data_IF_806742974083
#
_entry.id   IF_806742974083
#
_cell.length_a   1.000
_cell.length_b   1.000
_cell.length_c   1.000
_cell.angle_alpha   90.00
_cell.angle_beta   90.00
_cell.angle_gamma   90.00
#
_symmetry.space_group_name_H-M   'P 1'
#
loop_
_entity.id
_entity.type
_entity.pdbx_description
1 polymer ?
#
# COMPACT_ATOMS: atom_id res chain seq x y z
N UNK A 1 -2.50 -24.41 12.31
CA UNK A 1 -2.57 -22.83 12.80
C UNK A 1 -3.90 -22.40 13.57
N UNK A 2 -4.21 -21.95 13.91
CA UNK A 2 -5.37 -21.51 14.29
C UNK A 2 -5.92 -20.29 12.94
N UNK A 3 -7.16 -19.94 13.35
CA UNK A 3 -7.99 -19.01 12.57
C UNK A 3 -7.44 -17.82 13.27
N UNK A 4 -7.24 -16.83 12.58
CA UNK A 4 -6.75 -15.55 13.53
C UNK A 4 -7.89 -14.81 13.68
N UNK A 5 -8.52 -13.83 14.62
CA UNK A 5 -9.46 -13.23 14.97
C UNK A 5 -9.70 -11.96 14.18
N UNK A 6 -10.65 -11.42 13.46
CA UNK A 6 -10.72 -10.20 13.01
C UNK A 6 -10.63 -9.32 13.89
N UNK A 7 -10.49 -7.82 13.60
CA UNK A 7 -9.36 -6.49 14.65
C UNK A 7 -10.11 -5.35 13.52
N UNK A 8 -9.54 -4.38 14.42
CA UNK A 8 -10.12 -3.15 13.51
C UNK A 8 -9.11 -2.57 12.66
N UNK A 9 -9.25 -2.55 11.59
CA UNK A 9 -8.02 -1.48 10.93
C UNK A 9 -7.83 -0.48 11.25
N UNK A 10 -9.19 0.08 11.37
CA UNK A 10 -8.49 1.73 11.65
C UNK A 10 -7.64 1.93 13.16
N UNK A 11 -7.96 1.63 13.80
CA UNK A 11 -7.01 1.01 15.05
C UNK A 11 -5.93 0.74 15.14
N UNK A 12 -5.71 -0.65 14.13
CA UNK A 12 -4.14 -0.94 14.19
C UNK A 12 -3.71 -0.24 13.42
N UNK A 13 -4.04 0.98 12.10
CA UNK A 13 -3.72 1.80 11.57
C UNK A 13 -3.00 2.57 12.50
N UNK A 14 -3.61 3.48 13.65
CA UNK A 14 -3.16 4.31 14.51
C UNK A 14 -2.38 3.66 15.22
N UNK A 15 -1.95 2.73 15.76
CA UNK A 15 -1.28 2.43 16.67
C UNK A 15 0.30 2.10 15.72
N UNK A 16 0.02 1.95 14.71
CA UNK A 16 1.28 1.86 13.56
C UNK A 16 1.94 3.15 13.26
N UNK A 17 0.81 4.14 13.01
CA UNK A 17 1.49 5.28 12.56
C UNK A 17 2.81 6.09 12.77
N UNK A 18 3.52 5.60 13.37
CA UNK A 18 4.49 5.87 14.11
C UNK A 18 5.97 4.91 12.55
N UNK A 19 5.28 3.91 12.05
CA UNK A 19 5.65 3.14 11.17
C UNK A 19 5.42 3.63 9.82
N UNK A 20 4.54 4.17 9.35
CA UNK A 20 4.11 4.52 8.41
C UNK A 20 4.26 5.94 7.90
N UNK A 21 5.25 6.30 8.48
CA UNK A 21 5.63 7.45 7.74
C UNK A 21 7.78 7.44 7.28
N UNK A 22 8.29 8.58 7.26
CA UNK A 22 9.62 8.35 7.23
C UNK A 22 10.55 7.85 8.20
N UNK A 23 11.17 6.80 8.40
CA UNK A 23 12.47 6.20 7.20
C UNK A 23 11.40 5.11 6.79
N UNK A 24 10.57 4.54 6.91
CA UNK A 24 9.41 3.26 6.86
C UNK A 24 8.80 3.41 5.87
N UNK A 25 7.59 4.19 6.44
CA UNK A 25 6.69 4.50 5.23
C UNK A 25 5.80 3.27 4.97
N UNK A 26 5.58 1.88 4.96
CA UNK A 26 4.96 0.88 4.99
C UNK A 26 5.06 -0.76 6.21
N UNK A 27 3.58 -0.70 6.82
CA UNK A 27 3.66 -2.33 7.24
C UNK A 27 2.91 -3.17 6.89
N UNK A 28 3.64 -4.44 6.60
CA UNK A 28 2.72 -6.04 5.95
C UNK A 28 2.02 -5.87 7.47
N UNK A 29 0.62 -6.24 7.35
CA UNK A 29 -0.73 -6.53 7.84
C UNK A 29 -0.79 -8.01 8.56
N UNK A 30 -0.37 -9.29 7.53
CA UNK A 30 -0.54 -10.52 8.43
C UNK A 30 1.10 -11.16 7.54
N UNK A 31 1.43 -11.78 8.91
CA UNK A 31 2.85 -12.86 8.34
C UNK A 31 2.45 -14.38 7.88
N UNK A 32 3.30 -14.76 7.13
CA UNK A 32 3.13 -15.67 7.18
C UNK A 32 2.05 -16.57 5.90
N UNK A 33 1.27 -15.33 5.37
CA UNK A 33 0.74 -15.98 4.41
C UNK A 33 1.57 -16.35 2.97
N UNK A 34 0.82 -17.21 1.69
CA UNK A 34 1.64 -17.40 1.11
C UNK A 34 0.31 -17.42 -0.01
N UNK A 35 -0.62 -16.31 -0.08
CA UNK A 35 -1.49 -16.25 -1.26
C UNK A 35 -1.21 -14.66 -1.71
N UNK A 36 -1.57 -13.61 -0.01
CA UNK A 36 -2.11 -12.36 -0.34
C UNK A 36 -0.79 -11.67 0.77
N UNK A 37 -0.25 -10.69 -0.02
CA UNK A 37 0.76 -9.52 0.76
C UNK A 37 -0.26 -8.48 1.34
N UNK A 38 -1.16 -8.26 2.08
CA UNK A 38 -1.62 -7.13 2.49
C UNK A 38 -0.88 -6.36 3.65
N UNK A 39 -0.69 -5.19 2.78
CA UNK A 39 0.09 -3.69 3.46
C UNK A 39 -0.37 -2.72 3.48
N UNK A 40 -0.60 -1.99 4.17
CA UNK A 40 -0.44 -0.28 4.50
C UNK A 40 0.74 0.57 4.26
N UNK A 41 0.34 1.49 3.17
CA UNK A 41 1.46 2.37 3.32
C UNK A 41 1.33 3.70 3.45
N UNK A 42 1.78 4.56 4.13
CA UNK A 42 1.73 5.87 4.37
C UNK A 42 2.66 6.64 3.86
N UNK A 43 2.81 8.29 4.56
CA UNK A 43 3.67 9.65 3.23
C UNK A 43 4.23 10.24 4.86
N UNK A 44 4.79 11.32 4.04
CA UNK A 44 4.86 11.06 2.39
C UNK A 44 6.18 10.57 2.13
N UNK A 45 6.30 9.97 0.79
CA UNK A 45 6.79 9.42 0.27
C UNK A 45 6.80 9.25 -1.41
N UNK A 46 8.18 9.13 -1.66
CA UNK A 46 8.34 9.40 -3.08
C UNK A 46 9.65 8.99 -3.85
N UNK A 47 9.02 8.16 -5.09
CA UNK A 47 10.27 7.25 -5.57
C UNK A 47 11.21 7.46 -7.50
N UNK A 48 12.12 7.06 -7.42
CA UNK A 48 12.22 7.10 -9.43
C UNK A 48 11.98 5.91 -9.48
N UNK A 49 11.87 5.33 -9.05
CA UNK A 49 11.76 3.35 -9.79
C UNK A 49 10.26 3.05 -10.22
N UNK A 50 10.38 2.32 -10.60
CA UNK A 50 9.12 1.80 -11.18
C UNK A 50 9.25 0.28 -10.79
N UNK A 51 8.25 0.11 -10.14
CA UNK A 51 7.96 -1.50 -9.77
C UNK A 51 7.46 -2.22 -11.00
N UNK A 52 8.05 -3.42 -10.86
CA UNK A 52 6.75 -4.69 -12.34
C UNK A 52 7.30 -5.91 -11.26
N UNK A 53 5.42 -6.45 -11.13
CA UNK A 53 5.26 -7.40 -10.71
C UNK A 53 4.28 -7.83 -11.93
N UNK A 54 4.67 -9.25 -11.72
CA UNK A 54 3.77 -10.74 -12.78
C UNK A 54 2.73 -10.37 -12.12
N UNK A 55 2.11 -10.74 -11.32
CA UNK A 55 0.35 -10.27 -10.49
C UNK A 55 0.08 -9.06 -10.54
N UNK A 56 -1.31 -8.97 -10.17
CA UNK A 56 -2.35 -7.82 -9.59
C UNK A 56 -1.63 -7.43 -8.88
N UNK A 57 -1.85 -6.02 -8.22
CA UNK A 57 -1.97 -4.98 -6.73
C UNK A 57 -3.09 -4.54 -6.97
N UNK A 58 -3.70 -4.40 -5.91
CA UNK A 58 -4.91 -3.44 -5.37
C UNK A 58 -4.83 -2.31 -4.49
N UNK A 59 -5.08 -1.19 -4.85
CA UNK A 59 -4.61 -0.34 -4.42
C UNK A 59 -6.38 0.42 -3.44
N UNK A 60 -6.30 0.69 -2.56
CA UNK A 60 -7.41 1.33 -1.64
C UNK A 60 -7.32 2.23 -0.80
N UNK A 61 -7.54 3.71 -0.99
CA UNK A 61 -7.32 4.80 -0.06
C UNK A 61 -8.17 5.00 0.93
N UNK A 62 -7.13 4.55 2.22
CA UNK A 62 -7.98 4.83 3.29
C UNK A 62 -7.93 6.06 3.70
N UNK A 63 -6.94 7.02 3.77
CA UNK A 63 -6.67 8.37 4.18
C UNK A 63 -6.06 9.07 2.96
N UNK A 64 -6.29 10.30 2.92
CA UNK A 64 -5.46 11.15 1.59
C UNK A 64 -5.64 10.55 0.42
N UNK A 65 -4.63 11.18 -0.79
CA UNK A 65 -4.55 11.31 -1.88
C UNK A 65 -3.32 10.34 -2.40
N UNK A 66 -3.18 9.41 -3.56
CA UNK A 66 -1.66 9.22 -4.28
C UNK A 66 -1.94 9.38 -5.36
N UNK A 67 -0.59 9.65 -6.29
CA UNK A 67 -0.64 9.20 -7.61
C UNK A 67 -0.03 8.15 -7.97
N UNK A 68 -0.40 7.34 -8.49
CA UNK A 68 0.18 6.08 -8.82
C UNK A 68 1.20 6.92 -10.49
N UNK A 69 2.38 6.30 -10.40
CA UNK A 69 3.03 6.71 -11.94
C UNK A 69 3.13 5.13 -12.46
N UNK A 70 2.44 5.18 -13.87
CA UNK A 70 2.42 4.22 -14.60
C UNK A 70 3.20 4.38 -15.85
N UNK A 71 3.78 2.84 -16.54
CA UNK A 71 4.03 2.90 -18.20
C UNK A 71 3.16 2.41 -18.50
N UNK A 72 2.60 3.18 -19.12
CA UNK A 72 0.96 3.14 -20.31
C UNK A 72 1.46 1.84 -21.54
N UNK A 73 0.03 1.53 -22.05
CA UNK A 73 0.45 0.38 -23.04
C UNK A 73 1.33 1.07 -24.02
N UNK A 74 1.60 2.34 -24.21
CA UNK A 74 2.18 2.97 -25.41
C UNK A 74 3.58 3.26 -25.02
N UNK A 75 4.23 2.70 -23.59
CA UNK A 75 5.00 2.64 -23.42
C UNK A 75 5.82 4.27 -22.74
N UNK A 76 4.54 5.03 -22.36
CA UNK A 76 4.87 6.37 -21.90
C UNK A 76 4.41 6.82 -20.80
N UNK A 77 5.05 7.30 -19.79
CA UNK A 77 4.49 7.78 -18.14
C UNK A 77 3.25 8.31 -18.29
N UNK A 78 2.50 7.38 -17.39
CA UNK A 78 0.96 8.37 -17.01
C UNK A 78 0.89 8.59 -15.62
N UNK A 79 0.10 9.21 -14.78
CA UNK A 79 -0.25 9.63 -13.77
C UNK A 79 -1.80 9.37 -13.43
N UNK A 80 -1.76 8.28 -12.46
CA UNK A 80 -3.15 7.94 -12.01
C UNK A 80 -3.36 8.48 -10.91
N UNK A 81 -4.47 9.52 -10.70
CA UNK A 81 -4.89 9.84 -9.34
C UNK A 81 -5.81 8.95 -8.75
N UNK A 82 -5.55 8.41 -7.02
CA UNK A 82 -6.33 7.25 -6.51
C UNK A 82 -6.72 8.13 -5.31
N UNK A 83 -8.20 8.52 -5.15
CA UNK A 83 -8.33 9.80 -3.99
C UNK A 83 -8.49 9.01 -2.83
N UNK A 84 -9.05 9.54 -1.99
CA UNK A 84 -9.52 8.53 -0.52
C UNK A 84 -11.19 8.19 -1.10
N UNK A 85 -11.13 7.03 -0.70
CA UNK A 85 -12.28 6.18 -0.56
C UNK A 85 -12.03 5.36 -2.16
#
# INVERSE_FOLDING_TARGET
MGIAKPFNLSQWVDDNRHLLKPPVGNKQVYFENDDYIVMVVGGPNGRKDYHFEDGEELFYQLEGDITLKIINEDGTPEDVQIKEG
#
